data_IF_905843579536
#
_entry.id   IF_905843579536
#
_cell.length_a   1.000
_cell.length_b   1.000
_cell.length_c   1.000
_cell.angle_alpha   90.00
_cell.angle_beta   90.00
_cell.angle_gamma   90.00
#
_symmetry.space_group_name_H-M   'P 1'
#
loop_
_entity.id
_entity.type
_entity.pdbx_description
1 polymer ?
#
# COMPACT_ATOMS: atom_id res chain seq x y z
N UNK A 1 32.44 -67.42 53.08
CA UNK A 1 32.43 -68.73 53.24
C UNK A 1 31.09 -68.98 52.94
N UNK A 2 30.94 -69.42 51.23
CA UNK A 2 29.66 -69.98 50.59
C UNK A 2 28.53 -69.01 50.45
N UNK A 3 27.96 -68.70 49.07
CA UNK A 3 27.39 -69.45 48.17
C UNK A 3 26.10 -69.13 47.62
N UNK A 4 25.89 -69.21 46.38
CA UNK A 4 24.03 -69.19 46.21
C UNK A 4 23.63 -68.43 45.94
N UNK A 5 22.31 -68.01 45.30
CA UNK A 5 22.23 -68.20 43.58
C UNK A 5 20.43 -67.51 43.31
N UNK A 6 20.99 -66.51 42.02
CA UNK A 6 20.32 -67.32 40.75
C UNK A 6 18.32 -67.18 41.04
N UNK A 7 17.63 -65.83 40.41
CA UNK A 7 16.95 -66.20 39.53
C UNK A 7 16.51 -64.28 39.04
N UNK A 8 16.25 -64.30 37.58
CA UNK A 8 15.46 -64.76 36.68
C UNK A 8 14.48 -63.52 36.34
N UNK A 9 14.46 -62.70 34.99
CA UNK A 9 13.54 -62.10 34.36
C UNK A 9 12.44 -61.37 34.52
N UNK A 10 11.99 -60.08 34.19
CA UNK A 10 11.51 -60.12 33.09
C UNK A 10 11.47 -58.54 32.86
N UNK A 11 10.86 -58.62 30.67
CA UNK A 11 11.37 -57.88 30.49
C UNK A 11 9.41 -57.24 30.43
N UNK A 12 9.25 -55.83 30.01
CA UNK A 12 8.42 -55.24 29.55
C UNK A 12 8.54 -54.06 29.35
N UNK A 13 8.84 -52.90 28.48
CA UNK A 13 7.85 -52.35 27.27
C UNK A 13 7.05 -50.73 27.65
N UNK A 14 8.48 -50.22 27.40
CA UNK A 14 7.81 -49.07 27.59
C UNK A 14 6.84 -48.27 26.73
N UNK A 15 5.66 -47.69 26.81
CA UNK A 15 4.55 -47.50 26.08
C UNK A 15 5.09 -45.84 25.67
N UNK A 16 5.30 -45.38 25.19
CA UNK A 16 5.99 -44.33 24.32
C UNK A 16 4.20 -43.32 23.53
N UNK A 17 4.16 -42.39 24.32
CA UNK A 17 2.32 -41.70 23.88
C UNK A 17 3.69 -40.65 22.69
N UNK A 18 2.88 -41.03 21.75
CA UNK A 18 3.03 -40.25 20.52
C UNK A 18 2.25 -39.01 20.62
N UNK A 19 2.41 -37.64 21.16
CA UNK A 19 2.02 -36.08 21.07
C UNK A 19 2.07 -36.16 19.25
N UNK A 20 0.97 -36.10 18.79
CA UNK A 20 0.60 -35.21 17.42
C UNK A 20 1.43 -34.27 17.25
N UNK A 21 2.58 -34.17 17.05
CA UNK A 21 2.83 -32.19 17.03
C UNK A 21 2.34 -32.28 15.16
N UNK A 22 0.96 -31.26 15.55
CA UNK A 22 0.65 -30.79 14.32
C UNK A 22 1.81 -29.46 13.86
N UNK A 23 2.49 -30.02 12.85
CA UNK A 23 3.47 -29.15 12.45
C UNK A 23 3.18 -28.29 11.48
N UNK A 24 3.30 -27.20 12.21
CA UNK A 24 2.13 -26.29 10.44
C UNK A 24 3.28 -25.82 9.94
N UNK A 25 3.61 -26.69 8.76
CA UNK A 25 4.87 -26.64 7.49
C UNK A 25 4.41 -24.71 7.81
N UNK A 26 5.22 -23.55 8.01
CA UNK A 26 5.34 -22.61 7.44
C UNK A 26 5.88 -22.80 5.82
N UNK A 27 4.51 -23.32 5.10
CA UNK A 27 5.02 -22.96 3.20
C UNK A 27 5.40 -21.32 3.00
N UNK A 28 6.75 -21.64 2.68
CA UNK A 28 7.14 -20.62 1.48
C UNK A 28 6.44 -19.92 1.00
N UNK A 29 6.48 -18.92 0.95
CA UNK A 29 5.53 -18.07 0.14
C UNK A 29 5.83 -18.47 -1.77
N UNK A 30 4.95 -19.25 -2.19
CA UNK A 30 4.78 -20.24 -3.55
C UNK A 30 4.69 -19.46 -4.28
N UNK A 31 4.89 -18.44 -4.69
CA UNK A 31 3.81 -18.33 -6.15
C UNK A 31 2.86 -18.64 -6.35
N UNK A 32 1.48 -18.41 -6.80
CA UNK A 32 0.56 -19.54 -7.38
C UNK A 32 1.18 -20.03 -8.85
N UNK A 33 0.50 -21.44 -9.09
CA UNK A 33 0.78 -21.95 -9.93
C UNK A 33 -0.62 -22.02 -10.89
N UNK A 34 -1.04 -21.16 -10.76
CA UNK A 34 -2.41 -21.29 -11.56
C UNK A 34 -2.24 -20.78 -13.52
N UNK A 35 -2.45 -21.45 -13.97
CA UNK A 35 -2.34 -21.22 -15.67
C UNK A 35 -2.70 -19.91 -16.39
N UNK A 36 -3.93 -19.48 -15.44
CA UNK A 36 -4.46 -18.80 -16.11
C UNK A 36 -4.36 -17.16 -15.51
N UNK A 37 -2.51 -16.95 -14.74
CA UNK A 37 -2.13 -16.11 -14.53
C UNK A 37 -0.73 -15.50 -14.81
N UNK A 38 -1.17 -14.49 -15.44
CA UNK A 38 -0.40 -13.48 -15.82
C UNK A 38 0.85 -13.70 -15.52
N UNK A 39 2.19 -14.39 -15.94
CA UNK A 39 3.33 -13.50 -15.22
C UNK A 39 3.90 -12.41 -15.11
N UNK A 40 4.24 -11.91 -13.78
CA UNK A 40 4.74 -10.54 -13.95
C UNK A 40 3.67 -9.60 -13.35
N UNK A 41 2.34 -9.95 -12.94
CA UNK A 41 1.33 -8.66 -12.54
C UNK A 41 1.47 -9.26 -11.17
N UNK A 42 2.24 -10.03 -10.25
CA UNK A 42 1.74 -10.26 -8.84
C UNK A 42 3.71 -10.36 -8.28
N UNK A 43 3.29 -8.78 -7.66
CA UNK A 43 4.89 -8.54 -6.69
C UNK A 43 4.81 -8.51 -5.71
N UNK A 44 6.14 -8.61 -4.99
CA UNK A 44 5.76 -8.70 -3.72
C UNK A 44 6.60 -6.89 -3.13
N UNK A 45 5.92 -6.37 -2.14
CA UNK A 45 4.77 -6.33 -2.10
C UNK A 45 3.39 -5.85 -3.24
N UNK A 46 2.36 -6.68 -3.05
CA UNK A 46 1.63 -6.50 -4.34
C UNK A 46 0.79 -4.85 -4.57
N UNK A 47 1.08 -4.20 -3.53
CA UNK A 47 0.37 -3.13 -3.74
C UNK A 47 1.76 -1.91 -3.88
N UNK A 48 1.29 -1.11 -4.33
CA UNK A 48 2.56 0.44 -4.72
C UNK A 48 2.59 0.90 -3.19
N UNK A 49 3.76 0.92 -2.81
CA UNK A 49 3.63 2.01 -0.83
C UNK A 49 3.06 1.14 -0.47
N UNK A 50 2.48 0.02 -0.01
CA UNK A 50 2.21 -0.50 0.85
C UNK A 50 2.84 -1.10 2.11
N UNK A 51 3.89 -1.35 1.25
CA UNK A 51 5.17 -2.22 2.07
C UNK A 51 6.56 -1.39 1.64
N UNK A 52 6.92 -0.92 2.83
CA UNK A 52 8.78 -0.86 2.22
C UNK A 52 9.50 -1.32 3.27
N UNK A 53 10.56 -2.11 2.90
CA UNK A 53 11.83 -3.24 3.62
C UNK A 53 11.18 -4.05 4.57
N UNK A 54 10.12 -4.15 4.73
CA UNK A 54 9.21 -5.62 5.82
C UNK A 54 8.33 -4.53 6.50
N UNK A 55 8.27 -3.30 6.32
CA UNK A 55 7.21 -3.07 7.05
C UNK A 55 6.44 -2.14 6.37
N UNK A 56 4.95 -1.94 7.04
CA UNK A 56 3.31 -1.51 6.47
C UNK A 56 3.75 0.29 6.73
N UNK A 57 3.75 1.03 5.44
CA UNK A 57 3.84 2.33 5.28
C UNK A 57 2.34 2.83 5.90
N UNK A 58 1.63 1.99 5.72
CA UNK A 58 0.06 2.65 5.95
C UNK A 58 -0.08 2.95 7.94
N UNK A 59 0.41 1.45 8.19
CA UNK A 59 0.78 1.77 9.64
C UNK A 59 1.94 2.90 9.88
N UNK A 60 3.06 2.98 9.81
CA UNK A 60 3.77 3.61 10.20
C UNK A 60 3.08 5.19 9.76
N UNK A 61 2.13 5.91 8.95
CA UNK A 61 1.58 6.97 8.36
C UNK A 61 0.95 7.29 9.54
N UNK A 62 -0.04 6.48 10.12
CA UNK A 62 -1.12 6.29 11.33
C UNK A 62 -0.50 6.54 12.46
N UNK A 63 0.73 6.66 12.73
CA UNK A 63 1.63 6.71 13.39
C UNK A 63 2.50 8.14 13.52
N UNK A 64 2.01 8.72 12.66
CA UNK A 64 2.58 10.27 12.70
C UNK A 64 1.06 11.03 12.72
N UNK A 65 1.39 12.65 13.06
CA UNK A 65 0.83 13.44 13.27
C UNK A 65 0.96 14.63 12.08
N UNK A 66 0.07 14.86 11.20
CA UNK A 66 -0.20 15.03 9.66
C UNK A 66 -0.48 16.44 9.84
N UNK A 67 -0.23 17.32 9.13
CA UNK A 67 -0.66 19.14 8.93
C UNK A 67 -0.90 19.03 7.38
N UNK A 68 -2.21 20.11 7.71
CA UNK A 68 -2.60 20.00 5.96
C UNK A 68 -1.89 21.36 5.72
N UNK A 69 -1.60 21.29 4.19
CA UNK A 69 -1.43 22.49 3.61
C UNK A 69 -2.35 23.23 2.64
N UNK A 70 -2.15 24.38 2.57
CA UNK A 70 -3.30 25.09 1.73
C UNK A 70 -2.49 24.71 0.19
N UNK A 71 -3.75 24.35 -0.44
CA UNK A 71 -2.90 24.48 -2.27
C UNK A 71 -2.69 25.41 -3.23
N UNK A 72 -3.02 26.75 -2.86
CA UNK A 72 -3.06 27.78 -4.06
C UNK A 72 -1.60 27.43 -4.54
N UNK A 73 -0.45 27.12 -4.76
CA UNK A 73 0.33 26.94 -5.16
C UNK A 73 1.78 25.76 -4.45
N UNK A 74 1.55 25.18 -3.46
CA UNK A 74 2.28 24.53 -2.97
C UNK A 74 2.58 23.12 -3.38
N UNK A 75 1.42 22.09 -4.15
CA UNK A 75 1.71 21.37 -4.99
C UNK A 75 2.50 20.77 -5.73
N UNK A 76 3.32 22.28 -6.72
CA UNK A 76 4.73 22.73 -6.89
C UNK A 76 6.19 21.89 -6.33
N UNK A 77 5.47 22.58 -4.85
CA UNK A 77 7.25 21.92 -3.95
C UNK A 77 6.78 20.72 -3.63
N UNK A 78 5.56 19.17 -3.56
CA UNK A 78 5.57 18.37 -3.86
C UNK A 78 6.05 17.52 -4.95
N UNK A 79 7.22 17.74 -5.44
CA UNK A 79 8.01 17.63 -6.88
C UNK A 79 7.45 16.10 -7.49
N UNK A 80 7.71 14.92 -7.48
CA UNK A 80 6.99 13.83 -8.24
C UNK A 80 6.02 13.78 -7.77
N UNK A 81 5.08 13.94 -6.87
CA UNK A 81 3.89 13.79 -6.89
C UNK A 81 3.04 15.28 -7.05
N UNK A 82 3.69 16.39 -7.28
CA UNK A 82 2.56 18.14 -7.60
C UNK A 82 1.66 17.56 -8.33
N UNK A 83 1.93 16.64 -9.40
CA UNK A 83 0.56 16.42 -10.43
C UNK A 83 -0.50 15.65 -9.70
N UNK A 84 0.10 14.65 -8.95
CA UNK A 84 -0.65 13.80 -8.31
C UNK A 84 -1.98 14.11 -7.57
N UNK A 85 -1.66 15.06 -7.31
CA UNK A 85 -2.34 16.17 -5.18
C UNK A 85 -2.59 17.09 -6.31
N UNK A 86 -2.64 18.10 -7.11
CA UNK A 86 -2.80 19.14 -7.74
C UNK A 86 -4.12 19.71 -7.41
N UNK A 87 -5.19 18.61 -7.58
CA UNK A 87 -6.82 18.56 -7.37
C UNK A 87 -7.15 18.67 -6.02
N UNK A 88 -6.33 19.10 -4.90
CA UNK A 88 -6.96 18.64 -3.59
C UNK A 88 -6.00 18.93 -2.39
N UNK A 89 -6.44 19.38 -1.22
CA UNK A 89 -5.54 19.78 -0.05
C UNK A 89 -4.85 18.67 0.61
N UNK A 90 -3.72 18.61 0.46
CA UNK A 90 -3.07 17.53 0.76
C UNK A 90 -2.36 17.85 2.60
N UNK A 91 -1.79 16.61 3.68
CA UNK A 91 -1.35 16.93 4.22
C UNK A 91 0.07 16.46 4.13
N UNK A 92 0.58 16.44 5.13
CA UNK A 92 2.40 16.24 5.21
C UNK A 92 2.45 16.13 6.90
N UNK A 93 3.54 15.16 7.12
CA UNK A 93 3.64 15.14 8.18
C UNK A 93 4.01 16.25 8.78
N UNK A 94 3.63 16.59 10.37
CA UNK A 94 3.82 17.69 11.20
C UNK A 94 5.07 18.31 11.67
N UNK A 95 5.87 19.28 11.45
CA UNK A 95 6.93 19.51 11.67
C UNK A 95 7.18 19.69 13.12
N UNK A 96 8.08 19.11 14.29
CA UNK A 96 7.87 19.52 15.47
C UNK A 96 8.63 21.08 15.63
N UNK A 97 7.58 21.60 16.49
CA UNK A 97 7.62 23.31 16.92
C UNK A 97 9.39 23.33 17.14
N UNK A 98 9.60 24.89 16.95
CA UNK A 98 10.45 26.07 17.43
C UNK A 98 11.76 24.88 17.66
N UNK A 99 12.82 25.13 16.17
CA UNK A 99 14.21 24.98 16.39
C UNK A 99 14.37 23.67 15.76
N UNK A 100 12.95 23.03 15.29
CA UNK A 100 13.38 22.11 14.18
C UNK A 100 14.28 22.72 12.35
N UNK A 101 15.23 22.05 11.99
CA UNK A 101 15.98 22.32 11.19
C UNK A 101 15.38 22.43 9.77
N UNK A 102 14.09 21.71 9.74
CA UNK A 102 13.12 21.68 8.60
C UNK A 102 12.25 22.54 8.16
N UNK A 103 12.36 22.58 7.06
CA UNK A 103 10.75 23.91 6.76
C UNK A 103 9.70 22.53 6.24
N UNK A 104 8.72 23.69 5.91
CA UNK A 104 7.74 22.62 5.11
C UNK A 104 7.92 22.11 3.67
N UNK A 105 8.71 22.69 2.97
CA UNK A 105 9.48 22.40 1.88
C UNK A 105 10.17 21.17 1.90
N UNK A 106 10.67 21.13 2.75
CA UNK A 106 12.05 19.67 2.96
C UNK A 106 11.26 18.84 3.43
N UNK A 107 9.88 18.85 4.23
CA UNK A 107 9.36 17.36 4.43
C UNK A 107 8.43 17.12 3.26
N UNK A 108 7.94 18.33 2.56
CA UNK A 108 7.27 17.80 1.12
C UNK A 108 8.22 16.99 0.20
N UNK A 109 9.38 17.38 0.42
CA UNK A 109 10.95 16.96 -0.77
C UNK A 109 10.70 15.62 -0.43
N UNK A 110 10.48 15.43 1.03
CA UNK A 110 10.93 14.22 1.49
C UNK A 110 9.86 13.30 1.62
N UNK A 111 8.46 13.33 1.68
CA UNK A 111 7.42 12.75 1.51
C UNK A 111 7.49 12.05 -0.17
N UNK A 112 8.02 13.52 -1.13
CA UNK A 112 8.29 12.93 -2.29
C UNK A 112 9.10 12.08 -3.23
N UNK A 113 10.18 11.76 -2.16
CA UNK A 113 11.46 11.23 -2.15
C UNK A 113 11.00 9.36 -1.89
N UNK A 114 9.74 9.85 -0.98
CA UNK A 114 9.68 8.15 -0.30
C UNK A 114 8.73 7.81 -1.15
N UNK A 115 7.63 8.58 -1.73
CA UNK A 115 6.54 8.14 -3.01
C UNK A 115 7.70 7.83 -4.49
N UNK A 116 8.35 8.13 -4.94
CA UNK A 116 9.47 7.99 -5.72
C UNK A 116 10.10 7.00 -5.54
N UNK A 117 10.45 6.35 -4.57
CA UNK A 117 11.26 4.68 -4.01
C UNK A 117 10.14 3.99 -4.01
N UNK A 118 8.91 4.23 -3.58
CA UNK A 118 8.08 2.95 -3.65
C UNK A 118 7.46 2.64 -5.19
N UNK A 119 7.26 3.89 -5.85
CA UNK A 119 7.46 4.02 -7.37
C UNK A 119 8.09 3.23 -8.44
N UNK A 120 9.17 3.42 -7.93
CA UNK A 120 10.75 2.81 -8.58
C UNK A 120 10.83 1.20 -7.95
N UNK A 121 10.54 1.14 -6.62
CA UNK A 121 10.17 -0.28 -6.14
C UNK A 121 9.49 -1.33 -6.52
N UNK A 122 8.18 -0.71 -6.94
CA UNK A 122 6.89 -1.27 -7.66
C UNK A 122 7.32 -1.74 -8.95
N UNK A 123 7.82 -0.99 -9.90
CA UNK A 123 7.90 -1.00 -11.15
C UNK A 123 9.21 -2.17 -11.67
N UNK A 124 10.31 -2.22 -10.96
CA UNK A 124 11.15 -3.20 -10.63
C UNK A 124 10.66 -4.09 -10.36
N UNK A 125 9.82 -4.24 -9.37
CA UNK A 125 9.11 -5.50 -9.51
C UNK A 125 8.34 -5.92 -9.92
N UNK A 126 7.30 -5.28 -11.19
CA UNK A 126 6.81 -5.78 -12.90
C UNK A 126 7.74 -5.79 -13.38
N UNK A 127 9.17 -5.87 -13.46
CA UNK A 127 9.99 -5.72 -14.64
C UNK A 127 10.10 -4.80 -15.55
N UNK A 128 9.78 -3.29 -14.98
CA UNK A 128 9.31 -2.78 -15.53
C UNK A 128 10.97 -1.50 -15.09
N UNK A 129 11.21 -0.66 -16.37
CA UNK A 129 12.53 -0.37 -16.08
C UNK A 129 12.15 1.47 -15.82
N UNK A 130 12.23 2.13 -14.77
CA UNK A 130 11.79 3.12 -14.40
C UNK A 130 12.48 4.37 -15.08
N UNK A 131 13.60 4.07 -15.77
CA UNK A 131 14.26 5.20 -17.06
C UNK A 131 13.45 5.65 -18.24
N UNK A 132 12.50 4.08 -18.58
CA UNK A 132 11.41 4.58 -19.28
C UNK A 132 9.94 5.67 -19.18
N UNK A 133 10.09 5.43 -18.23
CA UNK A 133 8.81 6.06 -16.84
C UNK A 133 9.02 7.32 -16.10
N UNK A 134 9.78 8.09 -16.47
CA UNK A 134 10.40 9.16 -15.74
C UNK A 134 9.61 9.94 -15.23
N UNK A 135 8.21 10.08 -16.40
CA UNK A 135 7.24 11.20 -16.46
C UNK A 135 6.30 10.10 -16.41
N UNK A 136 5.35 9.79 -15.64
CA UNK A 136 4.17 8.74 -15.44
C UNK A 136 3.26 9.32 -15.48
N UNK A 137 2.56 10.72 -15.04
CA UNK A 137 1.63 11.37 -16.20
C UNK A 137 1.54 11.39 -17.68
N UNK A 138 2.57 11.01 -18.11
CA UNK A 138 2.53 10.44 -19.75
C UNK A 138 2.50 9.11 -20.49
N UNK A 139 2.46 8.44 -19.02
CA UNK A 139 2.30 6.79 -19.42
C UNK A 139 1.02 6.38 -19.63
N UNK A 140 1.17 5.22 -19.35
CA UNK A 140 0.05 4.05 -19.69
C UNK A 140 -0.69 3.82 -18.46
N UNK A 141 -2.03 3.52 -18.39
CA UNK A 141 -3.03 3.50 -16.93
C UNK A 141 -2.08 2.42 -16.12
N UNK A 142 -1.40 1.66 -16.29
CA UNK A 142 -1.14 1.25 -15.19
C UNK A 142 0.21 1.49 -14.43
N UNK A 143 0.93 2.17 -15.04
CA UNK A 143 2.02 3.00 -14.65
C UNK A 143 1.52 4.09 -13.69
N UNK A 144 0.56 5.18 -14.70
CA UNK A 144 0.24 6.00 -13.62
C UNK A 144 -1.14 5.72 -12.59
N UNK A 145 -1.60 4.44 -12.58
CA UNK A 145 -2.42 4.10 -10.70
C UNK A 145 -1.40 3.71 -10.08
N UNK A 146 -0.13 3.21 -10.33
CA UNK A 146 1.20 3.08 -9.42
C UNK A 146 2.00 4.25 -9.39
N UNK A 147 1.77 5.30 -9.75
CA UNK A 147 1.86 6.36 -9.36
C UNK A 147 1.62 7.37 -8.70
N UNK A 148 0.02 7.29 -8.71
CA UNK A 148 -0.97 7.75 -7.76
C UNK A 148 -1.31 7.16 -6.97
N UNK A 149 -1.18 5.59 -6.66
CA UNK A 149 -1.45 5.24 -5.47
C UNK A 149 -0.19 5.25 -4.58
N UNK A 150 1.34 5.08 -5.01
CA UNK A 150 2.01 5.69 -4.18
C UNK A 150 2.23 7.24 -3.87
N UNK A 151 1.86 8.43 -4.48
CA UNK A 151 1.70 9.55 -4.18
C UNK A 151 0.47 9.59 -2.78
N UNK A 152 -0.68 8.58 -3.43
CA UNK A 152 -1.59 8.94 -2.12
C UNK A 152 -1.39 8.67 -1.07
N UNK A 153 -0.40 7.70 -1.03
CA UNK A 153 0.17 6.83 0.57
C UNK A 153 0.72 8.22 1.10
N UNK A 154 2.05 8.77 0.32
CA UNK A 154 2.68 9.75 1.19
C UNK A 154 2.35 11.36 1.22
N UNK A 155 1.36 11.68 0.49
CA UNK A 155 -0.18 12.83 0.33
C UNK A 155 -1.28 12.50 0.71
N UNK A 156 -1.52 12.45 1.36
CA UNK A 156 -3.01 11.80 2.02
C UNK A 156 -4.08 13.57 1.64
N UNK A 157 -4.90 12.92 1.39
CA UNK A 157 -5.96 14.60 1.75
C UNK A 157 -6.16 14.96 3.38
N UNK A 158 -6.50 15.96 3.12
CA UNK A 158 -6.62 16.74 4.73
C UNK A 158 -7.65 15.82 5.17
N UNK A 159 -7.35 15.39 6.46
CA UNK A 159 -8.57 14.76 7.48
C UNK A 159 -9.58 15.96 8.25
N UNK A 160 -10.46 16.50 7.27
CA UNK A 160 -11.26 17.90 7.78
C UNK A 160 -12.37 17.26 9.07
N UNK A 161 -12.65 15.77 9.39
CA UNK A 161 -13.18 14.94 10.48
C UNK A 161 -12.46 14.96 11.34
N UNK A 162 -11.54 14.59 11.66
CA UNK A 162 -10.09 14.39 12.72
C UNK A 162 -8.77 14.96 11.88
N UNK A 163 -9.19 16.20 12.10
CA UNK A 163 -7.80 16.71 12.15
C UNK A 163 -6.28 16.01 12.58
N UNK A 164 -4.61 16.44 11.97
CA UNK A 164 -3.97 15.94 12.18
C UNK A 164 -4.04 14.25 12.49
N UNK A 165 -4.98 13.17 11.97
CA UNK A 165 -5.00 11.85 11.58
C UNK A 165 -4.66 11.61 10.35
N UNK A 166 -4.00 10.67 9.98
CA UNK A 166 -3.44 10.00 8.81
C UNK A 166 -5.00 9.73 7.74
N UNK A 167 -5.41 10.02 6.53
CA UNK A 167 -6.08 9.94 5.69
C UNK A 167 -5.56 8.41 4.98
N UNK A 168 -5.73 7.31 5.08
CA UNK A 168 -5.32 6.06 3.97
C UNK A 168 -6.23 6.12 2.67
N UNK A 169 -5.37 5.91 1.78
CA UNK A 169 -5.83 5.35 0.26
C UNK A 169 -7.08 4.95 0.56
N UNK A 170 -8.45 5.34 -0.31
CA UNK A 170 -9.60 4.60 -0.67
C UNK A 170 -9.29 3.18 -1.20
N UNK A 171 -10.13 2.18 -1.27
CA UNK A 171 -10.42 0.88 -1.80
C UNK A 171 -10.48 1.35 -2.91
N UNK A 172 -11.07 2.05 -3.60
CA UNK A 172 -11.23 2.22 -5.42
C UNK A 172 -10.10 2.63 -5.99
N UNK A 173 -8.56 3.38 -5.10
CA UNK A 173 -7.41 3.45 -5.58
C UNK A 173 -6.69 2.24 -5.92
N UNK A 174 -6.66 1.33 -5.44
CA UNK A 174 -6.31 0.08 -5.30
C UNK A 174 -6.82 -0.87 -6.47
N UNK A 175 -8.25 -0.80 -6.52
CA UNK A 175 -9.25 -1.48 -7.11
C UNK A 175 -8.74 -0.66 -8.62
N UNK A 176 -8.45 0.40 -8.88
CA UNK A 176 -7.82 1.23 -10.20
C UNK A 176 -6.74 0.69 -10.86
N UNK A 177 -5.61 0.46 -9.73
CA UNK A 177 -4.33 -0.14 -9.59
C UNK A 177 -4.89 -1.54 -10.18
N UNK A 178 -5.25 -2.42 -9.77
CA UNK A 178 -5.37 -4.25 -9.80
C UNK A 178 -5.98 -3.94 -11.40
N UNK A 179 -7.25 -3.26 -11.60
CA UNK A 179 -7.99 -3.02 -12.71
C UNK A 179 -6.66 -2.69 -14.30
N UNK A 180 -6.26 -1.40 -14.02
CA UNK A 180 -4.90 -0.86 -14.74
C UNK A 180 -3.92 -1.61 -15.14
N UNK A 181 -3.32 -2.59 -14.09
CA UNK A 181 -2.23 -3.27 -14.24
C UNK A 181 -2.55 -4.93 -14.47
N UNK A 182 -3.72 -5.08 -14.66
CA UNK A 182 -4.20 -6.40 -14.88
C UNK A 182 -3.51 -7.66 -13.33
N UNK A 183 -3.83 -7.03 -12.40
CA UNK A 183 -3.46 -7.52 -11.19
C UNK A 183 -4.34 -8.80 -10.38
N UNK A 184 -4.44 -10.07 -11.57
CA UNK A 184 -5.13 -11.11 -11.25
C UNK A 184 -4.35 -12.36 -10.86
N UNK A 185 -4.87 -13.29 -9.83
CA UNK A 185 -3.63 -14.40 -9.17
C UNK A 185 -2.89 -13.92 -8.24
N UNK A 186 -2.42 -13.09 -7.65
CA UNK A 186 -2.20 -13.21 -6.23
C UNK A 186 -2.26 -14.35 -5.23
N UNK A 187 -1.64 -14.73 -4.77
CA UNK A 187 -1.48 -15.67 -3.36
C UNK A 187 -2.71 -15.06 -2.89
N UNK A 188 -3.51 -15.57 -1.97
CA UNK A 188 -4.88 -14.90 -1.08
C UNK A 188 -5.89 -13.98 -1.59
N UNK A 189 -5.59 -13.96 -2.67
CA UNK A 189 -7.24 -13.01 -3.43
C UNK A 189 -6.84 -11.48 -3.62
N UNK A 190 -5.84 -10.73 -3.21
CA UNK A 190 -5.49 -9.81 -2.86
C UNK A 190 -6.38 -9.27 -3.01
N UNK A 191 -6.64 -8.44 -1.48
CA UNK A 191 -8.18 -8.14 -1.14
C UNK A 191 -7.37 -6.69 -1.24
N UNK A 192 -8.25 -5.37 -1.65
CA UNK A 192 -7.76 -3.94 -1.38
C UNK A 192 -8.02 -3.61 -0.14
N UNK A 193 -9.18 -4.63 0.90
CA UNK A 193 -9.35 -4.29 2.25
C UNK A 193 -9.04 -5.71 2.78
N UNK A 194 -8.58 -5.73 3.78
CA UNK A 194 -7.79 -6.73 4.58
C UNK A 194 -7.47 -6.23 6.21
N UNK A 195 -7.39 -7.16 7.12
CA UNK A 195 -6.64 -6.96 8.16
C UNK A 195 -6.52 -8.45 8.49
N UNK A 196 -4.68 -8.27 8.81
CA UNK A 196 -4.11 -9.85 9.10
C UNK A 196 -3.61 -9.49 10.10
N UNK A 197 -3.31 -10.15 10.79
CA UNK A 197 -2.06 -10.39 12.10
C UNK A 197 -0.97 -11.09 11.66
N UNK A 198 0.60 -10.49 11.85
CA UNK A 198 1.99 -11.36 11.50
C UNK A 198 2.66 -10.81 12.97
N UNK A 199 2.97 -12.06 12.93
CA UNK A 199 4.02 -12.02 13.62
C UNK A 199 5.59 -12.01 13.27
N UNK A 200 6.28 -10.66 13.86
CA UNK A 200 7.30 -10.17 13.79
C UNK A 200 8.33 -10.87 14.06
N UNK A 201 10.12 -10.86 13.78
CA UNK A 201 10.91 -11.92 14.38
C UNK A 201 10.89 -11.90 15.63
N UNK A 202 10.56 -10.91 16.04
CA UNK A 202 10.64 -10.06 18.17
C UNK A 202 9.82 -11.12 18.69
N UNK A 203 8.67 -12.07 18.10
CA UNK A 203 7.56 -12.08 19.09
C UNK A 203 6.08 -11.31 18.81
N UNK A 204 7.01 -10.33 18.37
CA UNK A 204 5.16 -9.34 18.92
C UNK A 204 4.42 -9.76 17.38
N UNK A 205 3.23 -9.82 18.12
CA UNK A 205 2.12 -9.59 17.06
C UNK A 205 2.11 -8.23 16.17
N UNK A 206 2.13 -7.78 15.07
CA UNK A 206 1.44 -6.45 14.32
C UNK A 206 0.65 -7.13 13.24
N UNK A 207 -1.04 -5.89 13.81
CA UNK A 207 -2.05 -5.91 12.88
C UNK A 207 -1.80 -4.48 11.72
N UNK A 208 -1.73 -5.72 10.26
CA UNK A 208 -1.54 -5.11 8.92
C UNK A 208 -2.80 -5.15 8.72
N UNK A 209 -3.00 -3.83 8.34
CA UNK A 209 -4.53 -3.27 7.68
C UNK A 209 -4.34 -2.63 6.18
N UNK A 210 -5.11 -3.04 5.25
CA UNK A 210 -5.32 -2.71 4.21
C UNK A 210 -6.09 -1.02 4.18
N UNK A 211 -6.29 -0.81 2.42
CA UNK A 211 -7.25 0.63 2.12
C UNK A 211 -7.81 0.92 3.00
N UNK A 212 -8.68 1.71 2.78
CA UNK A 212 -9.87 1.99 3.53
C UNK A 212 -10.99 1.60 2.92
N UNK A 213 -12.33 1.48 3.43
CA UNK A 213 -13.16 0.76 2.62
C UNK A 213 -14.48 1.55 2.26
N UNK A 214 -14.07 2.68 1.22
CA UNK A 214 -14.75 3.26 0.74
C UNK A 214 -14.13 3.99 -0.71
N UNK A 215 -15.36 4.12 -1.62
CA UNK A 215 -15.06 4.63 -3.05
C UNK A 215 -14.70 5.93 -2.98
N UNK A 216 -13.46 6.21 -3.45
CA UNK A 216 -13.07 7.85 -3.92
C UNK A 216 -14.14 8.17 -4.65
N UNK A 217 -14.26 10.04 -5.26
CA UNK A 217 -14.14 10.51 -4.00
C UNK A 217 -14.78 10.99 -2.92
N UNK A 218 -14.12 10.24 -1.38
CA UNK A 218 -14.41 10.42 0.05
C UNK A 218 -14.06 11.15 1.18
N UNK A 219 -14.76 11.75 1.72
CA UNK A 219 -14.21 12.39 3.50
C UNK A 219 -13.70 11.46 4.37
N UNK A 220 -13.69 10.22 4.05
CA UNK A 220 -13.21 9.44 4.60
C UNK A 220 -11.40 8.56 4.38
N UNK A 221 -11.54 8.85 3.55
CA UNK A 221 -9.96 8.25 2.92
C UNK A 221 -9.32 8.88 1.37
N UNK A 222 -7.88 8.97 1.27
CA UNK A 222 -7.61 9.84 -0.13
C UNK A 222 -7.61 9.19 -1.32
N UNK A 223 -8.22 9.75 -2.49
CA UNK A 223 -8.09 9.06 -3.53
C UNK A 223 -9.16 9.13 -4.75
N UNK A 224 -8.42 9.31 -5.55
CA UNK A 224 -9.38 10.06 -6.75
C UNK A 224 -9.63 11.87 -6.83
N UNK A 225 -8.89 12.40 -6.94
CA UNK A 225 -9.11 13.68 -7.53
C UNK A 225 -9.67 13.90 -8.41
N UNK A 226 -11.09 14.10 -8.13
CA UNK A 226 -12.31 14.69 -9.30
C UNK A 226 -11.49 15.39 -10.34
N UNK A 227 -11.57 13.93 -11.72
CA UNK A 227 -10.95 14.57 -12.82
C UNK A 227 -12.26 15.62 -13.39
N UNK A 228 -11.73 16.78 -13.50
CA UNK A 228 -11.88 18.12 -13.95
C UNK A 228 -12.42 17.25 -15.41
N UNK A 229 -13.32 16.90 -15.78
CA UNK A 229 -13.78 17.06 -17.14
C UNK A 229 -13.81 18.13 -17.59
N UNK A 230 -12.95 18.29 -18.61
CA UNK A 230 -13.07 19.53 -19.55
C UNK A 230 -14.67 19.32 -19.27
N UNK A 231 -15.36 20.71 -19.07
CA UNK A 231 -16.59 20.97 -19.16
C UNK A 231 -17.05 20.58 -20.52
N UNK A 232 -18.38 19.26 -20.99
CA UNK A 232 -18.69 18.85 -21.77
C UNK A 232 -19.24 20.56 -22.20
N UNK A 233 -18.99 21.21 -23.70
CA UNK A 233 -19.83 22.59 -23.62
C UNK A 233 -21.14 21.94 -24.39
N UNK A 234 -22.21 22.17 -23.64
CA UNK A 234 -23.08 22.12 -24.38
C UNK A 234 -23.38 23.41 -25.63
N UNK A 235 -23.21 22.86 -26.54
CA UNK A 235 -23.35 23.14 -27.77
C UNK A 235 -24.75 23.38 -28.18
N UNK A 236 -25.48 24.16 -27.22
CA UNK A 236 -27.06 24.66 -27.69
C UNK A 236 -27.14 25.24 -28.80
N UNK A 237 -27.49 24.13 -30.19
CA UNK A 237 -27.98 24.60 -31.23
C UNK A 237 -29.01 25.34 -31.27
N UNK A 238 -29.19 26.62 -31.13
CA UNK A 238 -29.98 27.16 -31.65
C UNK A 238 -30.33 27.05 -33.11
N UNK A 239 -30.97 26.69 -33.87
CA UNK A 239 -31.83 26.54 -34.92
C UNK A 239 -33.18 27.73 -34.80
N UNK A 240 -32.42 28.70 -34.92
CA UNK A 240 -33.58 29.69 -35.74
C UNK A 240 -34.18 29.53 -36.54
N UNK A 241 -35.53 29.14 -36.89
CA UNK A 241 -36.43 29.00 -37.99
C UNK A 241 -36.60 30.01 -39.19
N UNK A 242 -37.10 29.51 -40.30
CA UNK A 242 -37.26 30.32 -41.50
C UNK A 242 -38.36 31.37 -41.14
N UNK A 243 -38.54 32.53 -41.36
CA UNK A 243 -39.73 33.42 -42.22
C UNK A 243 -39.39 34.34 -42.89
#
# INVERSE_FOLDING_TARGET
>A
ATDRGAEASAVASASSSRSAIVQHAISAAAYTQNIVCVPNRCVNPVFPALYMFGRSTLSESENKTWQCVSPESTWRDAGFCGLAIAGYPFAIPAVPGFGSEHTEKDVMLEQSRLAMRAYVAHLTGLGENFWEYTEPWNADSCIQEIWKLACYTYFPRCNLLRPAQYLRPCRSACQAYKDACQVRCCDEGNPCVFVHRRQLPNGQEEQEEGYADHAGPSAFCTGAAPRRHPAAGLLASMAAALA
#
